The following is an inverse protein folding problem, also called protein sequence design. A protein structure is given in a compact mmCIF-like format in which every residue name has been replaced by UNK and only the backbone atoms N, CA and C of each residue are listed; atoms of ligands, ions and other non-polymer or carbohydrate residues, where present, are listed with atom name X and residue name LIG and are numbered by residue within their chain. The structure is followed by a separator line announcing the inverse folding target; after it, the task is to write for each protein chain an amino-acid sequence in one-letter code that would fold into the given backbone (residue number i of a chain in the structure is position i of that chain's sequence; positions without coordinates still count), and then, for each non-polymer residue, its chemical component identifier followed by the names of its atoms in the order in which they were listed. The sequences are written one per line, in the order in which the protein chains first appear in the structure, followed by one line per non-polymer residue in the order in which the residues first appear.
data_IF_931765328792
#
_entry.id   IF_931765328792
#
_cell.length_a   1.000
_cell.length_b   1.000
_cell.length_c   1.000
_cell.angle_alpha   90.00
_cell.angle_beta   90.00
_cell.angle_gamma   90.00
#
_symmetry.space_group_name_H-M   'P 1'
#
loop_
_entity.id
_entity.type
_entity.pdbx_description
1 polymer ?
#
# COMPACT_ATOMS: atom_id res chain seq x y z
N UNK A 1 1.43 9.02 38.41
CA UNK A 1 2.05 7.85 37.65
C UNK A 1 1.70 7.61 36.66
N UNK A 2 2.29 7.74 35.23
CA UNK A 2 2.54 7.38 33.83
C UNK A 2 1.07 5.90 34.06
N UNK A 3 -0.07 6.10 32.92
CA UNK A 3 -0.98 4.63 32.99
C UNK A 3 -0.58 3.50 32.23
N UNK A 4 -1.04 2.44 32.35
CA UNK A 4 0.29 1.78 31.18
C UNK A 4 -1.07 1.03 30.80
N UNK A 5 -1.90 1.43 29.44
CA UNK A 5 -3.37 0.85 28.61
C UNK A 5 -2.48 -0.18 27.95
N UNK A 6 -3.91 -1.26 27.59
CA UNK A 6 -4.34 -2.35 26.85
C UNK A 6 -4.61 -1.16 25.28
N UNK A 7 -3.54 -1.85 24.24
CA UNK A 7 -3.93 -1.00 23.02
C UNK A 7 -4.49 -2.42 21.53
N UNK A 8 -5.17 -1.84 20.52
CA UNK A 8 -5.67 -2.56 19.50
C UNK A 8 -4.12 -3.54 19.07
N UNK A 9 -4.37 -4.02 18.07
CA UNK A 9 -3.00 -4.93 17.27
C UNK A 9 -2.79 -3.75 15.69
N UNK A 10 -3.83 -3.36 15.74
CA UNK A 10 -3.86 -2.14 14.51
C UNK A 10 -3.06 -1.25 15.12
N UNK A 11 -3.07 -0.62 16.18
CA UNK A 11 -2.37 0.17 16.84
C UNK A 11 -0.79 -0.14 17.09
N UNK A 12 -0.36 -1.16 17.31
CA UNK A 12 0.61 -2.00 17.67
C UNK A 12 1.78 -2.22 16.40
N UNK A 13 0.72 -2.56 15.09
CA UNK A 13 0.95 -2.77 13.97
C UNK A 13 1.84 -1.71 13.65
N UNK A 14 0.78 -0.58 13.41
CA UNK A 14 1.34 1.03 12.63
C UNK A 14 2.23 1.45 13.67
N UNK A 15 2.65 1.30 14.59
CA UNK A 15 4.03 1.51 15.51
C UNK A 15 4.97 0.82 15.42
N UNK A 16 5.54 -0.41 14.51
CA UNK A 16 6.41 -1.23 14.27
C UNK A 16 6.57 -1.84 12.69
N UNK A 17 6.41 -0.94 11.51
CA UNK A 17 6.44 -1.03 10.64
C UNK A 17 8.26 -1.25 10.10
N UNK A 18 9.54 -1.80 11.35
CA UNK A 18 10.71 -2.37 11.84
C UNK A 18 10.39 -3.13 12.06
N UNK A 19 9.29 -4.07 12.29
CA UNK A 19 9.50 -5.36 13.02
C UNK A 19 9.75 -6.48 11.86
N UNK A 20 10.59 -7.25 11.72
CA UNK A 20 11.25 -8.25 10.58
C UNK A 20 9.99 -9.46 11.16
N UNK A 21 9.11 -9.83 9.91
CA UNK A 21 7.97 -10.84 9.59
C UNK A 21 8.62 -12.49 10.06
N UNK A 22 9.64 -12.72 10.66
CA UNK A 22 10.37 -13.80 11.38
C UNK A 22 9.55 -13.68 13.07
N UNK A 23 9.60 -12.27 13.49
CA UNK A 23 8.74 -12.59 14.86
C UNK A 23 7.30 -13.16 14.50
N UNK A 24 6.49 -12.88 13.46
CA UNK A 24 5.46 -13.43 13.30
C UNK A 24 5.75 -14.86 12.86
N UNK A 25 6.62 -15.45 12.55
CA UNK A 25 6.89 -16.94 12.24
C UNK A 25 6.96 -18.33 13.57
N UNK A 26 8.22 -17.03 14.84
CA UNK A 26 8.31 -17.75 15.72
C UNK A 26 7.70 -18.07 17.11
N UNK A 27 6.51 -17.02 17.00
CA UNK A 27 5.92 -16.39 17.89
C UNK A 27 4.21 -15.82 17.16
N UNK A 28 3.31 -15.61 18.27
CA UNK A 28 1.94 -15.66 18.09
C UNK A 28 1.73 -14.38 19.02
N UNK A 29 1.25 -13.29 19.21
CA UNK A 29 1.32 -12.15 19.68
C UNK A 29 -0.26 -12.00 20.01
N UNK A 30 -0.35 -11.96 21.33
CA UNK A 30 -1.67 -12.54 22.22
C UNK A 30 -2.21 -11.09 22.52
N UNK A 31 -1.29 -9.91 23.06
CA UNK A 31 -1.71 -8.92 23.83
C UNK A 31 -0.57 -8.09 23.69
N UNK A 32 -1.21 -6.27 23.75
CA UNK A 32 -0.27 -5.48 23.13
C UNK A 32 -0.47 -4.26 24.46
N UNK A 33 0.49 -3.34 24.71
CA UNK A 33 0.24 -2.04 25.57
C UNK A 33 1.17 -0.84 25.11
N UNK A 34 0.65 0.08 26.01
CA UNK A 34 1.51 1.28 25.46
C UNK A 34 1.52 2.04 27.09
N UNK A 35 2.06 2.98 27.20
CA UNK A 35 2.41 3.86 28.01
C UNK A 35 1.77 4.93 27.76
N UNK A 36 1.01 6.00 28.29
CA UNK A 36 0.06 7.02 28.59
C UNK A 36 0.74 7.74 27.37
N UNK A 37 2.14 8.09 27.11
CA UNK A 37 2.75 9.23 25.96
C UNK A 37 3.23 8.40 25.49
N UNK A 38 3.13 6.95 24.98
CA UNK A 38 3.59 6.56 23.80
C UNK A 38 4.93 6.49 23.09
N UNK A 39 5.64 6.53 24.51
CA UNK A 39 7.23 5.93 24.30
C UNK A 39 7.38 5.03 24.16
N UNK A 40 6.65 4.37 25.34
CA UNK A 40 7.11 2.62 25.59
C UNK A 40 5.72 1.88 24.70
N UNK A 41 6.20 0.91 24.07
CA UNK A 41 4.80 -0.24 23.42
C UNK A 41 5.81 -1.38 24.18
N UNK A 42 4.66 -2.75 23.97
CA UNK A 42 5.01 -3.90 24.45
C UNK A 42 4.10 -4.93 23.95
N UNK A 43 4.43 -6.17 24.00
CA UNK A 43 3.44 -7.50 23.66
C UNK A 43 4.02 -9.07 24.06
N UNK A 44 2.98 -9.23 24.19
CA UNK A 44 2.96 -10.92 24.76
C UNK A 44 2.91 -11.51 24.39
N UNK A 45 3.75 -12.63 24.00
CA UNK A 45 3.65 -13.57 22.88
C UNK A 45 3.89 -15.28 23.61
N UNK A 46 3.05 -16.21 22.71
CA UNK A 46 3.12 -17.37 22.73
C UNK A 46 3.76 -17.61 21.32
N UNK A 47 5.37 -18.04 22.17
CA UNK A 47 6.14 -18.83 21.40
C UNK A 47 5.33 -20.59 20.61
N UNK A 48 5.36 -20.91 19.55
CA UNK A 48 5.01 -21.69 18.42
C UNK A 48 6.03 -23.10 18.84
N UNK A 49 6.92 -22.51 19.40
CA UNK A 49 7.85 -24.02 19.20
C UNK A 49 7.72 -25.09 20.88
N UNK A 50 8.18 -24.02 21.88
CA UNK A 50 7.85 -24.87 23.01
C UNK A 50 6.85 -24.44 23.78
N UNK A 51 6.13 -24.06 23.18
CA UNK A 51 4.45 -23.63 23.84
C UNK A 51 4.66 -22.67 25.22
N UNK A 52 5.56 -21.93 25.39
CA UNK A 52 6.01 -20.98 26.71
C UNK A 52 5.41 -19.50 26.21
N UNK A 53 5.31 -19.02 27.25
CA UNK A 53 5.21 -17.39 26.73
C UNK A 53 6.34 -16.28 27.34
N UNK A 54 6.31 -15.49 26.43
CA UNK A 54 7.57 -14.72 26.10
C UNK A 54 6.73 -12.88 26.48
N UNK A 55 7.26 -11.98 26.75
CA UNK A 55 7.16 -10.16 26.46
C UNK A 55 8.17 -9.90 25.86
N UNK A 56 8.07 -8.66 25.03
CA UNK A 56 9.24 -8.01 23.94
C UNK A 56 8.40 -6.59 24.90
N UNK A 57 9.25 -5.18 25.49
CA UNK A 57 9.25 -4.14 25.60
C UNK A 57 10.22 -3.53 25.01
N UNK A 58 9.29 -2.20 23.74
CA UNK A 58 10.14 -1.81 22.53
C UNK A 58 10.00 -0.36 23.21
N UNK A 59 10.96 0.72 23.59
CA UNK A 59 11.30 1.69 23.06
C UNK A 59 11.65 2.58 22.23
N UNK A 60 11.17 3.24 21.81
CA UNK A 60 11.81 4.67 21.10
C UNK A 60 13.21 5.15 20.89
N UNK A 61 13.76 4.39 19.85
CA UNK A 61 15.14 4.98 19.52
C UNK A 61 15.44 6.37 18.99
N UNK A 62 17.08 6.74 18.67
CA UNK A 62 16.92 7.60 18.41
C UNK A 62 16.65 8.64 17.07
N UNK A 63 16.21 7.62 16.57
CA UNK A 63 15.45 7.61 14.93
C UNK A 63 14.06 7.76 15.21
N UNK A 64 13.27 7.29 16.18
CA UNK A 64 12.06 7.28 16.68
C UNK A 64 11.37 5.80 16.59
N UNK A 65 12.19 5.39 16.14
CA UNK A 65 11.56 3.80 15.84
C UNK A 65 11.22 3.01 17.28
N UNK A 66 10.14 1.90 17.34
CA UNK A 66 10.28 1.19 18.27
C UNK A 66 11.46 0.12 18.17
N UNK A 67 12.27 -0.09 19.09
CA UNK A 67 13.54 -1.38 19.29
C UNK A 67 12.99 -2.18 20.67
N UNK A 68 13.41 -3.12 20.30
CA UNK A 68 13.79 -4.39 21.68
C UNK A 68 14.78 -3.09 22.77
N UNK A 69 14.28 -3.35 23.98
CA UNK A 69 14.76 -2.58 24.97
C UNK A 69 15.41 -3.53 26.35
N UNK A 70 13.74 -4.57 26.13
CA UNK A 70 13.91 -5.65 27.51
C UNK A 70 12.92 -6.83 26.49
N UNK A 71 13.21 -8.24 27.30
CA UNK A 71 12.89 -9.74 26.40
C UNK A 71 13.02 -10.14 28.25
N UNK A 72 11.11 -10.77 28.21
CA UNK A 72 11.42 -11.93 28.97
C UNK A 72 10.83 -13.63 27.93
N UNK A 73 11.59 -14.35 28.87
CA UNK A 73 11.35 -15.73 28.05
C UNK A 73 10.47 -16.94 29.15
N UNK A 74 10.14 -17.86 28.65
CA UNK A 74 9.66 -19.04 28.99
C UNK A 74 9.02 -18.61 30.89
N UNK A 75 8.25 -17.92 30.31
CA UNK A 75 6.98 -17.91 31.68
C UNK A 75 5.73 -19.01 30.79
N UNK A 76 5.31 -19.44 32.09
CA UNK A 76 4.64 -21.07 32.06
C UNK A 76 2.86 -20.41 31.62
N UNK A 77 2.70 -19.32 31.87
CA UNK A 77 1.02 -18.48 31.64
C UNK A 77 1.12 -17.15 30.92
N UNK A 78 -0.01 -17.04 30.15
CA UNK A 78 0.42 -15.55 29.47
C UNK A 78 0.06 -14.38 31.06
N UNK A 79 -0.64 -15.08 31.94
CA UNK A 79 -0.92 -13.86 33.25
C UNK A 79 0.45 -13.50 33.79
N UNK A 80 1.56 -14.74 33.84
CA UNK A 80 3.28 -14.55 34.59
C UNK A 80 3.62 -13.43 33.27
N UNK A 81 3.54 -13.73 32.18
CA UNK A 81 4.79 -13.06 31.25
C UNK A 81 3.64 -11.77 30.80
N UNK A 82 2.58 -11.55 31.45
CA UNK A 82 1.93 -10.09 31.27
C UNK A 82 2.37 -8.90 32.20
N UNK A 83 2.09 -9.95 33.45
CA UNK A 83 2.94 -9.03 34.85
C UNK A 83 4.47 -8.88 34.91
N UNK A 84 5.33 -9.93 34.37
CA UNK A 84 6.50 -9.53 34.14
C UNK A 84 6.43 -8.58 33.07
N UNK A 85 5.85 -8.11 31.82
CA UNK A 85 5.59 -7.07 31.08
C UNK A 85 5.58 -5.48 31.50
N UNK A 86 4.33 -5.99 32.64
CA UNK A 86 3.59 -4.79 33.39
C UNK A 86 4.99 -3.97 34.19
N UNK A 87 5.46 -5.04 35.06
CA UNK A 87 6.67 -4.57 36.06
C UNK A 87 7.85 -4.09 35.05
N UNK A 88 7.96 -4.42 34.32
CA UNK A 88 9.40 -3.82 33.05
C UNK A 88 8.84 -2.54 32.50
N UNK A 89 7.43 -2.61 32.50
CA UNK A 89 7.19 -0.75 31.75
C UNK A 89 7.14 0.30 32.98
N UNK A 90 7.00 -0.31 34.18
CA UNK A 90 6.63 0.57 35.38
C UNK A 90 8.79 0.90 35.81
N UNK A 91 9.72 -0.24 35.44
CA UNK A 91 10.59 -0.13 35.82
C UNK A 91 11.42 0.82 34.94
N UNK A 92 10.91 1.18 33.26
CA UNK A 92 10.95 2.01 32.37
C UNK A 92 10.49 3.61 32.22
N UNK A 93 9.41 3.42 32.46
CA UNK A 93 8.45 4.97 32.46
C UNK A 93 9.31 5.93 33.00
N UNK A 94 9.90 5.99 34.15
CA UNK A 94 11.15 7.10 35.01
C UNK A 94 12.16 7.58 33.85
N UNK A 95 12.72 6.40 32.56
CA UNK A 95 14.01 6.40 32.09
C UNK A 95 13.30 7.68 31.30
N UNK A 96 14.81 8.37 30.62
CA UNK A 96 14.43 9.48 29.96
C UNK A 96 14.71 8.69 28.32
N UNK A 97 14.19 9.66 27.00
CA UNK A 97 14.55 9.10 26.34
C UNK A 97 16.04 8.56 25.55
N UNK A 98 16.78 8.98 26.28
CA UNK A 98 18.17 8.43 25.89
C UNK A 98 18.33 7.26 26.34
N UNK A 99 18.05 6.61 27.02
CA UNK A 99 17.89 5.43 28.15
C UNK A 99 17.61 4.25 26.77
N UNK A 100 16.67 4.71 25.91
CA UNK A 100 16.43 3.77 25.15
C UNK A 100 17.28 3.53 23.70
N UNK A 101 18.14 4.42 23.20
CA UNK A 101 19.12 4.97 22.15
C UNK A 101 19.72 3.96 22.18
N UNK A 102 19.94 3.26 20.79
CA UNK A 102 20.98 2.03 20.34
C UNK A 102 22.24 2.24 20.07
N UNK A 103 22.38 3.46 19.69
CA UNK A 103 23.72 4.37 18.97
C UNK A 103 24.24 3.36 17.84
N UNK A 104 23.75 2.62 17.27
CA UNK A 104 23.96 1.93 16.01
C UNK A 104 23.70 3.08 14.54
N UNK A 105 22.71 4.31 14.94
CA UNK A 105 22.08 4.56 13.64
C UNK A 105 23.12 6.35 13.87
N UNK A 106 23.77 6.67 12.95
CA UNK A 106 24.47 8.10 12.70
C UNK A 106 23.24 9.74 12.32
N UNK A 107 22.33 9.28 11.90
CA UNK A 107 21.35 10.10 11.43
C UNK A 107 20.33 10.13 12.39
N UNK A 108 20.33 11.44 13.12
CA UNK A 108 19.00 12.11 13.71
C UNK A 108 18.27 12.29 12.90
N UNK A 109 17.02 11.90 13.66
CA UNK A 109 15.89 12.17 13.09
C UNK A 109 15.14 13.27 12.72
N UNK A 110 15.09 13.76 11.47
CA UNK A 110 14.17 15.09 10.95
C UNK A 110 12.54 14.64 11.05
N UNK A 111 12.80 16.25 11.81
CA UNK A 111 10.76 16.33 11.92
C UNK A 111 10.40 16.17 10.48
N UNK A 112 9.43 15.24 10.03
CA UNK A 112 8.96 15.12 8.81
C UNK A 112 8.80 16.15 8.18
N UNK A 113 7.12 16.61 8.82
CA UNK A 113 6.66 17.81 8.61
C UNK A 113 7.15 19.31 8.77
N UNK A 114 8.14 18.97 9.48
CA UNK A 114 9.42 20.63 9.36
C UNK A 114 8.98 20.98 7.57
N UNK A 115 8.70 22.34 7.81
CA UNK A 115 8.86 22.81 6.69
C UNK A 115 10.09 22.63 6.04
N UNK A 116 10.07 22.77 4.60
CA UNK A 116 10.88 22.49 3.79
C UNK A 116 10.88 23.27 2.33
N UNK A 117 9.89 23.59 2.03
CA UNK A 117 9.44 23.96 1.18
C UNK A 117 8.51 25.27 1.14
N UNK A 118 8.90 26.34 0.35
CA UNK A 118 7.82 27.60 0.99
C UNK A 118 6.71 27.44 0.24
N UNK A 119 5.64 27.81 1.17
CA UNK A 119 4.17 27.50 0.98
C UNK A 119 3.49 27.64 -0.25
N UNK A 120 3.94 28.43 -0.86
CA UNK A 120 3.10 28.47 -2.73
C UNK A 120 3.47 27.78 -2.76
N UNK A 121 5.14 26.39 -3.49
CA UNK A 121 5.26 25.21 -3.84
C UNK A 121 5.04 24.39 -2.80
N UNK A 122 4.16 24.51 -2.56
CA UNK A 122 3.24 23.41 -1.10
C UNK A 122 2.48 22.68 -2.33
N UNK A 123 2.37 21.27 -2.11
CA UNK A 123 1.69 20.66 -2.93
C UNK A 123 0.00 20.67 -2.31
N UNK A 124 -1.12 20.71 -2.65
CA UNK A 124 -2.38 20.76 -2.68
C UNK A 124 -2.88 19.89 -1.38
N UNK A 125 -2.30 18.95 -1.54
CA UNK A 125 -2.82 17.55 -0.90
C UNK A 125 -1.89 17.40 0.36
N UNK A 126 -0.73 17.73 0.26
CA UNK A 126 0.04 18.01 1.40
C UNK A 126 -0.20 19.22 2.26
N UNK A 127 -0.84 20.28 1.90
CA UNK A 127 -1.38 21.17 2.58
C UNK A 127 -2.44 20.87 3.09
N UNK A 128 -3.80 20.19 2.57
CA UNK A 128 -4.83 19.57 3.05
C UNK A 128 -4.40 18.49 4.06
N UNK A 129 -3.28 18.18 4.18
CA UNK A 129 -2.99 17.10 4.85
C UNK A 129 -2.72 17.29 5.93
N UNK A 130 -1.72 18.46 6.36
CA UNK A 130 -1.62 19.10 7.61
C UNK A 130 -1.97 19.60 8.12
N UNK A 131 -3.50 20.70 7.48
CA UNK A 131 -4.00 21.70 7.74
C UNK A 131 -5.22 20.89 8.13
N UNK A 132 -5.88 19.63 7.77
CA UNK A 132 -7.43 19.48 7.88
C UNK A 132 -7.05 18.76 9.02
N UNK A 133 -8.64 19.08 9.94
CA UNK A 133 -8.37 18.07 11.25
C UNK A 133 -9.02 16.63 10.76
N UNK A 134 -9.81 16.91 10.16
CA UNK A 134 -10.29 15.04 9.53
C UNK A 134 -9.11 14.76 9.43
N UNK A 135 -8.03 14.94 8.57
CA UNK A 135 -6.83 14.15 8.13
C UNK A 135 -5.90 13.56 8.90
N UNK A 136 -6.43 14.06 10.55
CA UNK A 136 -5.18 13.90 11.46
C UNK A 136 -5.12 12.13 12.14
N UNK A 137 -5.96 11.38 11.82
CA UNK A 137 -5.44 9.92 11.23
C UNK A 137 -4.28 9.57 10.25
N UNK A 138 -4.52 10.31 9.50
CA UNK A 138 -3.70 9.97 7.98
C UNK A 138 -2.40 10.60 7.86
N UNK A 139 -2.24 12.24 8.97
CA UNK A 139 -0.81 12.60 9.13
C UNK A 139 0.09 11.95 9.96
N UNK A 140 -0.35 11.62 11.21
CA UNK A 140 -0.19 10.20 12.33
C UNK A 140 0.44 9.14 11.57
N UNK A 141 -0.11 8.02 10.95
CA UNK A 141 -0.01 6.69 10.54
C UNK A 141 1.10 7.43 9.20
N UNK A 142 1.12 8.02 8.29
CA UNK A 142 1.91 8.28 7.57
C UNK A 142 3.44 8.81 8.05
N UNK A 143 3.69 9.51 8.91
CA UNK A 143 4.62 10.17 9.73
C UNK A 143 5.19 8.53 10.63
N UNK A 144 4.57 7.99 11.15
CA UNK A 144 5.03 6.42 11.76
C UNK A 144 5.47 5.77 10.40
N UNK A 145 5.04 5.66 9.12
CA UNK A 145 5.46 4.98 8.54
C UNK A 145 6.87 5.25 7.70
N UNK A 146 6.79 6.83 7.30
CA UNK A 146 7.82 7.47 6.98
C UNK A 146 9.29 7.37 8.00
N UNK A 147 8.89 7.09 9.12
CA UNK A 147 9.80 7.41 10.07
C UNK A 147 10.40 5.64 9.79
N UNK A 148 9.96 4.63 9.73
CA UNK A 148 10.84 3.46 8.75
C UNK A 148 10.95 3.63 7.52
N UNK A 149 10.86 4.54 6.70
CA UNK A 149 11.32 4.60 5.53
C UNK A 149 12.48 5.16 5.49
N UNK A 150 13.37 3.99 4.28
CA UNK A 150 15.05 4.90 4.77
C UNK A 150 15.14 5.67 3.14
N UNK A 151 15.08 7.45 3.77
CA UNK A 151 15.39 7.97 2.93
C UNK A 151 16.75 8.26 2.59
N UNK A 152 17.45 7.32 0.98
CA UNK A 152 18.47 7.27 0.43
C UNK A 152 19.00 7.89 0.10
N UNK A 153 18.32 9.20 -0.86
CA UNK A 153 19.03 10.25 -1.25
C UNK A 153 18.39 11.37 -0.57
N UNK A 154 18.16 11.28 0.40
CA UNK A 154 18.03 12.71 1.28
C UNK A 154 16.91 13.88 1.01
N UNK A 155 16.41 13.51 -0.03
CA UNK A 155 15.54 14.55 -0.65
C UNK A 155 13.82 14.24 -0.38
N UNK A 156 13.68 13.19 0.29
CA UNK A 156 12.04 12.39 0.06
C UNK A 156 11.44 13.35 0.69
N UNK A 157 12.11 14.02 2.03
CA UNK A 157 10.70 14.51 3.23
C UNK A 157 10.83 15.95 1.93
N UNK A 158 11.65 16.93 0.90
CA UNK A 158 11.36 17.66 0.45
C UNK A 158 10.23 17.82 -0.53
N UNK A 159 10.50 16.31 -1.12
CA UNK A 159 9.55 15.91 -2.39
C UNK A 159 8.06 15.81 -1.88
N UNK A 160 8.06 15.09 -0.68
CA UNK A 160 6.65 15.30 0.06
C UNK A 160 5.93 16.09 0.10
N UNK A 161 6.63 17.21 0.32
CA UNK A 161 5.93 18.80 0.68
C UNK A 161 5.33 19.44 -0.75
N UNK A 162 6.19 18.94 -2.09
CA UNK A 162 6.41 19.73 -2.93
C UNK A 162 5.73 18.99 -4.36
N UNK A 163 6.07 19.11 -5.89
CA UNK A 163 5.58 18.18 -6.51
C UNK A 163 5.55 16.91 -6.16
N UNK A 164 6.59 16.42 -5.85
CA UNK A 164 6.71 14.74 -5.55
C UNK A 164 5.63 14.43 -4.14
N UNK A 165 4.90 14.63 -3.83
CA UNK A 165 4.04 14.10 -2.86
C UNK A 165 3.16 13.12 -3.39
N UNK A 166 2.65 13.15 -4.41
CA UNK A 166 1.94 11.71 -5.01
C UNK A 166 2.65 10.34 -5.17
N UNK A 167 3.77 10.81 -5.40
CA UNK A 167 4.93 10.09 -6.30
C UNK A 167 5.37 9.08 -4.67
N UNK A 168 5.67 10.29 -3.47
CA UNK A 168 6.03 10.05 -2.35
C UNK A 168 4.86 9.10 -1.39
N UNK A 169 3.81 9.71 -1.71
CA UNK A 169 2.94 9.04 -1.65
C UNK A 169 2.76 7.62 -1.37
N UNK A 170 2.91 7.30 -2.59
CA UNK A 170 2.74 5.79 -3.10
C UNK A 170 3.91 4.97 -2.61
N UNK A 171 5.22 5.93 -2.80
CA UNK A 171 6.19 4.63 -2.18
C UNK A 171 5.70 4.66 -0.57
N UNK A 172 5.30 5.50 0.53
CA UNK A 172 4.66 4.98 1.56
C UNK A 172 4.07 3.92 1.59
N UNK A 173 2.91 3.96 1.05
CA UNK A 173 1.58 2.88 0.92
C UNK A 173 2.52 1.05 0.04
N UNK A 174 3.33 1.60 -1.06
CA UNK A 174 3.86 0.30 -1.27
C UNK A 174 4.56 -0.36 -0.13
N UNK A 175 5.53 0.63 0.63
CA UNK A 175 5.89 0.18 1.74
C UNK A 175 5.24 -0.68 3.04
N UNK A 176 4.16 0.21 2.90
CA UNK A 176 3.14 -0.40 4.61
C UNK A 176 2.61 -1.37 3.35
N UNK A 177 2.21 -1.47 2.65
CA UNK A 177 1.82 -3.14 2.00
C UNK A 177 2.43 -4.05 1.77
N UNK A 178 4.04 -4.05 1.77
CA UNK A 178 4.78 -4.76 1.41
C UNK A 178 5.58 -5.44 3.02
N UNK A 179 5.09 -4.44 3.67
CA UNK A 179 5.30 -5.23 5.13
C UNK A 179 3.99 -5.91 5.71
N UNK A 180 2.67 -5.32 5.28
CA UNK A 180 1.58 -5.90 5.79
C UNK A 180 1.74 -7.83 4.82
N UNK A 181 1.99 -7.88 3.73
CA UNK A 181 2.57 -8.89 3.01
C UNK A 181 4.04 -9.73 3.58
N UNK A 182 4.57 -9.46 4.72
CA UNK A 182 5.87 -10.25 4.96
C UNK A 182 7.04 -10.22 4.36
N UNK A 183 6.97 -9.32 3.53
CA UNK A 183 8.04 -9.26 2.97
C UNK A 183 9.42 -8.52 3.56
N UNK A 184 10.60 -8.91 3.52
CA UNK A 184 11.75 -8.23 3.69
C UNK A 184 11.90 -6.77 2.60
N UNK A 185 12.49 -6.00 2.68
CA UNK A 185 12.12 -4.52 2.15
C UNK A 185 14.04 -4.60 2.14
N UNK A 186 14.16 -4.03 0.82
CA UNK A 186 15.92 -3.28 1.02
C UNK A 186 15.51 -2.08 0.27
N UNK A 187 16.43 -1.35 0.21
CA UNK A 187 16.38 0.27 -0.78
C UNK A 187 17.68 0.93 -1.35
N UNK A 188 18.77 -0.27 -1.16
CA UNK A 188 20.22 0.26 -1.21
C UNK A 188 20.73 0.95 -2.37
N UNK A 189 19.15 0.21 -3.49
CA UNK A 189 20.27 1.01 -4.53
C UNK A 189 19.13 2.05 -5.32
N UNK A 190 19.27 2.63 -6.49
CA UNK A 190 19.12 3.93 -7.24
C UNK A 190 17.96 3.34 -7.88
N UNK A 191 17.59 2.03 -8.21
CA UNK A 191 16.57 1.93 -9.39
C UNK A 191 16.67 0.15 -9.38
N UNK A 192 15.45 -0.77 -9.19
CA UNK A 192 14.31 -0.24 -8.98
C UNK A 192 13.81 0.13 -7.57
N UNK A 193 13.26 0.78 -7.54
CA UNK A 193 12.41 1.69 -6.09
C UNK A 193 12.57 0.82 -4.58
N UNK A 194 12.62 -0.86 -5.31
CA UNK A 194 12.45 -1.53 -3.71
C UNK A 194 13.05 -2.63 -4.97
N UNK A 195 14.03 -3.76 -3.59
CA UNK A 195 14.14 -4.98 -3.81
C UNK A 195 13.50 -5.83 -2.82
N UNK A 196 12.68 -6.50 -2.80
CA UNK A 196 11.61 -7.19 -1.90
C UNK A 196 12.22 -8.78 -1.64
N UNK A 197 12.21 -9.40 -0.59
CA UNK A 197 12.75 -10.85 -0.29
C UNK A 197 11.43 -11.68 0.32
N UNK A 198 10.71 -12.23 -0.56
CA UNK A 198 9.24 -13.31 0.26
C UNK A 198 9.93 -13.82 1.59
N UNK A 199 9.29 -13.79 2.57
CA UNK A 199 10.41 -13.88 3.92
C UNK A 199 10.67 -15.16 4.08
N UNK A 200 9.20 -16.57 3.77
CA UNK A 200 9.26 -17.99 3.68
C UNK A 200 10.41 -18.49 2.46
N UNK A 201 10.46 -17.70 1.35
CA UNK A 201 11.09 -18.58 0.36
C UNK A 201 12.04 -18.34 -0.06
N UNK A 202 12.87 -16.79 0.63
CA UNK A 202 14.07 -15.92 0.38
C UNK A 202 14.17 -15.59 -1.01
N UNK A 203 13.37 -15.83 -1.92
CA UNK A 203 13.24 -15.24 -3.36
C UNK A 203 12.96 -13.98 -3.74
N UNK A 204 13.97 -13.28 -4.47
CA UNK A 204 13.47 -11.51 -4.18
C UNK A 204 13.21 -11.55 -5.33
N UNK A 205 12.40 -10.13 -5.53
CA UNK A 205 11.25 -9.80 -6.55
C UNK A 205 11.48 -8.40 -6.44
N UNK A 206 12.03 -7.65 -7.68
CA UNK A 206 12.27 -6.11 -7.81
C UNK A 206 10.82 -5.03 -8.53
N UNK A 207 10.79 -4.47 -7.39
CA UNK A 207 9.36 -3.19 -7.77
C UNK A 207 9.99 -1.98 -8.34
N UNK A 208 9.31 -1.37 -8.95
CA UNK A 208 9.44 -0.13 -9.41
C UNK A 208 7.73 0.39 -8.91
N UNK A 209 8.09 1.80 -9.13
CA UNK A 209 7.06 2.86 -8.41
C UNK A 209 6.56 3.68 -9.25
N UNK A 210 5.43 3.53 -10.35
CA UNK A 210 5.34 4.15 -11.09
C UNK A 210 4.19 5.03 -10.69
N UNK A 211 3.64 6.32 -11.39
CA UNK A 211 2.61 7.58 -11.10
C UNK A 211 1.96 8.02 -12.32
N UNK A 212 0.68 7.54 -12.57
CA UNK A 212 0.04 8.51 -13.83
C UNK A 212 -0.50 9.90 -13.11
N UNK A 213 0.35 10.84 -14.17
CA UNK A 213 0.00 12.44 -13.32
C UNK A 213 -0.41 13.22 -14.20
N UNK A 214 -0.94 14.32 -14.46
CA UNK A 214 -1.33 15.62 -16.06
C UNK A 214 0.11 15.44 -16.44
N UNK A 215 -0.40 15.44 -17.49
CA UNK A 215 0.60 16.43 -18.20
C UNK A 215 1.03 17.69 -18.15
N UNK A 216 2.27 18.23 -18.21
CA UNK A 216 2.83 19.34 -17.99
C UNK A 216 2.59 20.36 -18.87
N UNK A 217 2.28 20.37 -19.80
CA UNK A 217 1.91 20.78 -21.31
C UNK A 217 0.38 21.15 -20.72
N UNK A 218 -0.43 20.91 -20.22
CA UNK A 218 -2.17 21.13 -20.09
C UNK A 218 -2.69 20.23 -21.49
N UNK A 219 -2.15 19.65 -21.75
CA UNK A 219 -2.74 19.12 -23.10
C UNK A 219 -3.53 17.40 -22.67
N UNK A 220 -3.92 17.71 -21.51
CA UNK A 220 -4.97 16.65 -21.14
C UNK A 220 -6.36 17.29 -20.89
N UNK A 221 -7.54 16.58 -21.13
CA UNK A 221 -8.70 16.73 -20.97
C UNK A 221 -9.35 17.22 -19.86
N UNK A 222 -10.08 18.41 -19.34
CA UNK A 222 -10.86 18.75 -18.32
C UNK A 222 -11.19 17.91 -17.36
N UNK A 223 -11.25 17.84 -16.22
CA UNK A 223 -12.15 16.73 -15.34
C UNK A 223 -13.57 16.52 -16.13
N UNK A 224 -13.46 15.11 -16.20
CA UNK A 224 -14.75 14.63 -16.99
C UNK A 224 -15.96 14.46 -16.02
N UNK A 225 -17.02 15.13 -16.76
CA UNK A 225 -18.18 14.70 -16.00
C UNK A 225 -18.74 12.67 -16.57
N UNK A 226 -19.59 12.12 -15.59
CA UNK A 226 -19.97 10.80 -15.90
C UNK A 226 -19.90 10.70 -16.59
N UNK A 227 -20.59 11.20 -17.85
CA UNK A 227 -21.42 10.71 -19.24
C UNK A 227 -19.79 10.62 -20.41
N UNK A 228 -18.69 11.35 -19.88
CA UNK A 228 -17.60 12.00 -21.14
C UNK A 228 -16.98 10.60 -20.71
N UNK A 229 -16.27 9.94 -19.17
CA UNK A 229 -15.28 9.36 -18.73
C UNK A 229 -15.35 7.96 -19.57
N UNK A 230 -16.42 7.70 -20.11
CA UNK A 230 -16.99 6.05 -21.10
C UNK A 230 -15.75 6.47 -22.59
N UNK A 231 -15.90 7.45 -23.10
CA UNK A 231 -14.90 8.08 -24.11
C UNK A 231 -13.45 8.38 -23.85
N UNK A 232 -13.21 8.39 -22.53
CA UNK A 232 -11.87 8.66 -22.07
C UNK A 232 -11.04 7.69 -21.83
N UNK A 233 -12.21 6.27 -21.66
CA UNK A 233 -11.76 5.20 -21.14
C UNK A 233 -10.83 4.15 -22.16
N UNK A 234 -11.84 4.58 -23.32
CA UNK A 234 -11.61 3.91 -24.94
C UNK A 234 -10.07 4.07 -24.81
N UNK A 235 -9.53 5.47 -25.11
CA UNK A 235 -8.12 5.81 -25.54
C UNK A 235 -7.15 6.43 -25.17
N UNK A 236 -7.88 7.01 -24.66
CA UNK A 236 -6.83 8.23 -23.83
C UNK A 236 -6.67 7.72 -21.88
N UNK A 237 -7.70 7.10 -21.45
CA UNK A 237 -6.61 6.39 -20.33
C UNK A 237 -5.86 5.77 -20.64
N UNK A 238 -5.97 4.85 -21.57
CA UNK A 238 -4.64 3.47 -21.96
C UNK A 238 -3.86 4.66 -22.78
N UNK A 239 -3.70 5.62 -23.12
CA UNK A 239 -2.16 6.69 -23.50
C UNK A 239 -1.63 6.83 -22.10
N UNK A 240 -2.42 7.36 -20.90
CA UNK A 240 -2.04 7.68 -19.88
C UNK A 240 -1.55 6.83 -18.91
N UNK A 241 -1.92 5.96 -18.97
CA UNK A 241 -1.22 4.63 -18.39
C UNK A 241 0.15 3.81 -18.70
N UNK A 242 0.17 3.70 -20.22
CA UNK A 242 0.68 3.30 -21.38
C UNK A 242 2.18 4.21 -21.35
N UNK A 243 2.11 5.58 -21.53
CA UNK A 243 3.34 5.82 -21.03
C UNK A 243 4.23 6.03 -20.51
N UNK A 244 3.66 6.02 -19.23
CA UNK A 244 5.04 5.95 -18.18
C UNK A 244 5.40 4.40 -17.79
N UNK A 245 3.94 3.36 -18.07
CA UNK A 245 4.73 1.93 -18.18
C UNK A 245 5.93 1.72 -19.26
N UNK A 246 5.59 2.38 -20.18
CA UNK A 246 6.72 1.54 -21.48
C UNK A 246 8.04 2.55 -21.45
N UNK A 247 8.02 3.43 -20.58
CA UNK A 247 8.79 4.69 -19.89
C UNK A 247 9.20 3.50 -19.08
N UNK A 248 9.07 3.17 -18.23
CA UNK A 248 9.83 2.03 -17.12
C UNK A 248 10.63 0.72 -18.10
N UNK A 249 9.63 0.50 -19.05
CA UNK A 249 10.18 -0.47 -19.82
C UNK A 249 11.42 -0.40 -20.11
N UNK A 250 11.91 0.59 -20.74
CA UNK A 250 12.70 0.94 -21.43
C UNK A 250 14.10 1.42 -20.44
N UNK A 251 13.29 0.99 -19.46
CA UNK A 251 15.00 1.54 -18.37
C UNK A 251 15.76 -0.11 -18.49
N UNK A 252 15.08 -1.36 -18.83
CA UNK A 252 15.42 -2.37 -18.85
C UNK A 252 16.41 -2.46 -17.74
N UNK A 253 15.79 -2.68 -16.37
CA UNK A 253 16.36 -3.18 -15.06
C UNK A 253 16.95 -4.30 -14.98
N UNK A 254 16.36 -5.38 -15.43
CA UNK A 254 16.95 -6.71 -15.46
C UNK A 254 18.22 -6.79 -16.62
N UNK A 255 19.08 -6.04 -17.15
CA UNK A 255 20.12 -5.81 -17.41
C UNK A 255 21.46 -5.26 -16.27
N UNK A 256 20.42 -4.87 -15.37
CA UNK A 256 21.51 -4.16 -13.27
C UNK A 256 21.40 -5.93 -13.23
N UNK A 257 23.21 -5.29 -12.61
CA UNK A 257 23.90 -6.97 -11.87
C UNK A 257 22.63 -7.28 -10.90
N UNK A 258 21.84 -6.52 -9.83
CA UNK A 258 21.55 -6.81 -8.92
C UNK A 258 19.85 -7.05 -9.10
N UNK A 259 20.10 -6.40 -10.07
CA UNK A 259 18.09 -7.00 -10.77
C UNK A 259 18.07 -8.58 -11.57
N UNK A 260 19.38 -9.21 -12.26
CA UNK A 260 19.07 -10.51 -12.91
C UNK A 260 18.52 -11.64 -12.52
N UNK A 261 17.49 -11.81 -13.19
CA UNK A 261 17.53 -13.09 -12.87
C UNK A 261 16.39 -13.13 -11.77
N UNK A 262 15.59 -12.09 -10.97
CA UNK A 262 14.49 -11.43 -10.27
C UNK A 262 12.84 -11.47 -11.45
N UNK A 263 12.27 -12.01 -10.88
CA UNK A 263 10.95 -11.43 -11.41
C UNK A 263 10.90 -9.48 -11.18
N UNK A 264 10.24 -8.81 -12.24
CA UNK A 264 10.12 -7.05 -11.94
C UNK A 264 8.68 -6.87 -12.19
N UNK A 265 8.28 -6.20 -11.06
CA UNK A 265 6.58 -5.82 -10.70
C UNK A 265 7.05 -4.33 -11.22
N UNK A 266 5.99 -3.83 -12.33
CA UNK A 266 6.07 -2.11 -11.85
C UNK A 266 4.38 -1.96 -11.51
N UNK A 267 4.77 -1.32 -10.78
CA UNK A 267 3.67 -0.81 -9.29
C UNK A 267 3.08 0.89 -9.97
N UNK A 268 2.08 0.45 -10.34
CA UNK A 268 1.42 1.64 -11.25
C UNK A 268 0.06 2.49 -9.73
N UNK A 269 0.31 3.46 -9.66
CA UNK A 269 -1.18 4.03 -9.10
C UNK A 269 -1.46 5.61 -9.95
N UNK A 270 -2.85 5.40 -10.22
CA UNK A 270 -2.98 6.94 -10.82
C UNK A 270 -3.34 8.20 -10.16
N UNK A 271 -2.92 9.33 -10.52
CA UNK A 271 -3.44 10.69 -9.80
C UNK A 271 -3.21 11.42 -11.18
N UNK A 272 -4.19 11.09 -11.92
CA UNK A 272 -4.17 12.17 -13.15
C UNK A 272 -5.38 13.15 -12.73
N UNK A 273 -6.58 12.48 -12.11
CA UNK A 273 -7.39 13.43 -11.51
C UNK A 273 -8.07 13.30 -10.16
N UNK A 274 -9.13 14.07 -9.71
CA UNK A 274 -9.21 14.22 -8.74
C UNK A 274 -10.55 12.96 -8.60
N UNK A 275 -10.54 11.86 -7.82
CA UNK A 275 -11.44 10.63 -7.68
C UNK A 275 -11.18 10.05 -9.25
N UNK A 276 -10.17 10.02 -10.09
CA UNK A 276 -9.78 9.20 -11.41
C UNK A 276 -9.54 7.91 -10.88
N UNK A 277 -9.24 7.38 -9.74
CA UNK A 277 -8.88 5.98 -9.22
C UNK A 277 -10.13 5.16 -9.02
N UNK A 278 -11.41 6.01 -9.05
CA UNK A 278 -12.70 5.58 -9.25
C UNK A 278 -13.50 5.02 -10.15
N UNK A 279 -12.48 5.23 -11.84
CA UNK A 279 -13.25 4.63 -12.77
C UNK A 279 -12.07 4.53 -13.96
N UNK A 280 -10.78 4.55 -13.76
CA UNK A 280 -9.55 4.92 -14.57
C UNK A 280 -9.26 3.53 -14.73
N UNK A 281 -9.55 2.80 -13.46
CA UNK A 281 -8.94 1.04 -13.82
C UNK A 281 -9.26 0.55 -14.75
N UNK A 282 -10.48 0.27 -15.68
CA UNK A 282 -10.52 -0.56 -16.73
C UNK A 282 -9.97 -0.05 -18.05
N UNK A 283 -9.35 0.85 -18.08
CA UNK A 283 -8.75 1.81 -18.86
C UNK A 283 -7.11 1.20 -18.95
N UNK A 284 -6.41 1.26 -17.38
CA UNK A 284 -5.18 0.11 -17.78
C UNK A 284 -5.47 -1.26 -17.87
N UNK A 285 -6.44 -2.00 -17.67
CA UNK A 285 -6.56 -3.51 -18.13
C UNK A 285 -6.90 -3.74 -19.74
N UNK A 286 -7.51 -3.12 -20.21
CA UNK A 286 -7.45 -2.54 -22.01
C UNK A 286 -6.22 -2.49 -22.27
N UNK A 287 -5.55 -1.50 -21.56
CA UNK A 287 -3.94 -1.48 -21.87
C UNK A 287 -2.92 -2.93 -22.14
N UNK A 288 -2.94 -3.63 -20.83
CA UNK A 288 -2.03 -4.26 -20.37
C UNK A 288 -2.21 -5.46 -21.15
N UNK A 289 -3.59 -6.03 -21.18
CA UNK A 289 -3.89 -7.08 -22.44
C UNK A 289 -4.14 -6.99 -23.98
N UNK A 290 -4.49 -5.80 -23.99
CA UNK A 290 -5.32 -5.56 -25.59
C UNK A 290 -6.39 -5.72 -25.95
N UNK A 291 -7.51 -6.21 -24.56
CA UNK A 291 -8.74 -6.67 -25.45
C UNK A 291 -9.95 -5.38 -24.54
N UNK A 292 -10.66 -5.50 -25.13
CA UNK A 292 -12.08 -4.98 -24.55
C UNK A 292 -13.38 -6.25 -24.58
N UNK A 293 -14.19 -6.06 -23.51
CA UNK A 293 -14.93 -7.20 -23.61
C UNK A 293 -16.74 -6.60 -23.58
N UNK A 294 -16.76 -7.47 -24.56
CA UNK A 294 -18.72 -7.40 -24.38
C UNK A 294 -19.08 -9.20 -23.99
N UNK A 295 -20.38 -8.51 -23.77
CA UNK A 295 -21.45 -10.29 -23.02
C UNK A 295 -22.86 -9.99 -23.39
N UNK A 296 -23.17 -11.32 -23.52
CA UNK A 296 -24.55 -11.46 -23.71
C UNK A 296 -25.57 -12.23 -23.19
N UNK A 297 -26.71 -12.37 -22.52
CA UNK A 297 -27.13 -13.58 -22.04
C UNK A 297 -27.69 -14.87 -23.36
N UNK A 298 -27.49 -16.15 -23.01
CA UNK A 298 -27.82 -17.16 -24.01
C UNK A 298 -28.98 -17.20 -23.32
N UNK A 299 -30.00 -18.54 -24.07
CA UNK A 299 -31.18 -19.01 -24.08
C UNK A 299 -31.64 -19.34 -22.85
N UNK A 300 -30.23 -20.14 -22.02
CA UNK A 300 -30.11 -20.58 -20.69
C UNK A 300 -30.49 -19.32 -19.51
N UNK A 301 -30.06 -17.68 -20.17
CA UNK A 301 -29.87 -16.85 -19.12
C UNK A 301 -28.17 -17.09 -18.36
N UNK A 302 -27.66 -17.65 -19.31
CA UNK A 302 -26.29 -17.92 -18.48
C UNK A 302 -25.23 -16.65 -19.36
N UNK A 303 -24.54 -15.85 -18.81
CA UNK A 303 -23.50 -14.51 -19.04
C UNK A 303 -22.40 -15.41 -19.88
N UNK A 304 -22.85 -14.73 -21.77
CA UNK A 304 -20.95 -15.17 -22.51
C UNK A 304 -20.81 -13.82 -22.79
N UNK A 305 -19.34 -14.19 -22.30
CA UNK A 305 -18.46 -12.98 -22.45
C UNK A 305 -17.87 -12.95 -23.67
N UNK A 306 -17.72 -12.24 -24.47
CA UNK A 306 -16.67 -11.67 -25.89
C UNK A 306 -15.88 -11.03 -25.94
N UNK A 307 -14.53 -11.81 -26.09
CA UNK A 307 -13.77 -10.98 -25.95
C UNK A 307 -12.97 -9.88 -27.63
N UNK A 308 -12.68 -8.74 -27.46
CA UNK A 308 -12.33 -7.97 -28.80
C UNK A 308 -11.12 -7.67 -28.74
N UNK A 309 -10.01 -7.87 -29.51
CA UNK A 309 -8.62 -7.54 -29.67
C UNK A 309 -8.36 -5.98 -30.04
N UNK A 310 -8.01 -5.29 -29.00
CA UNK A 310 -7.31 -3.85 -29.36
C UNK A 310 -5.93 -4.08 -29.96
N UNK A 311 -5.78 -3.28 -31.16
CA UNK A 311 -4.13 -3.41 -31.21
C UNK A 311 -3.68 -1.67 -31.44
N UNK A 312 -4.51 -1.22 -30.98
CA UNK A 312 -4.22 0.50 -30.84
C UNK A 312 -5.38 1.28 -30.05
N UNK A 313 -4.29 2.62 -29.20
CA UNK A 313 -5.48 3.51 -29.01
C UNK A 313 -4.47 4.82 -29.24
N UNK A 314 -5.55 5.63 -29.75
CA UNK A 314 -5.68 6.95 -30.60
C UNK A 314 -6.04 7.94 -29.97
N UNK A 315 -5.41 9.00 -29.45
CA UNK A 315 -5.99 10.57 -28.59
C UNK A 315 -5.16 11.62 -29.61
N UNK A 316 -6.25 12.42 -29.96
CA UNK A 316 -5.52 14.06 -30.22
C UNK A 316 -4.41 13.72 -30.69
N UNK A 317 -4.05 12.83 -32.04
CA UNK A 317 -2.79 12.76 -32.78
C UNK A 317 -1.75 12.15 -32.00
N UNK A 318 -1.66 11.61 -31.05
CA UNK A 318 -1.26 10.45 -30.28
C UNK A 318 -1.62 9.13 -30.39
N UNK A 319 -1.11 8.01 -30.87
CA UNK A 319 -1.48 6.66 -31.04
C UNK A 319 -0.29 6.30 -30.73
N UNK A 320 -0.77 4.45 -29.52
CA UNK A 320 0.48 3.51 -29.36
C UNK A 320 -0.64 2.20 -29.11
N UNK A 321 0.46 1.16 -29.79
CA UNK A 321 0.19 -0.02 -29.63
C UNK A 321 -0.48 -0.42 -28.15
N UNK A 322 -1.43 -1.01 -28.28
CA UNK A 322 -2.29 -2.22 -27.05
C UNK A 322 -1.35 -3.18 -26.73
N UNK A 323 -1.95 -3.66 -25.70
CA UNK A 323 -1.21 -4.65 -25.55
C UNK A 323 0.24 -4.81 -24.79
N UNK A 324 0.38 -3.98 -23.57
CA UNK A 324 1.56 -3.56 -23.08
C UNK A 324 2.77 -4.92 -22.53
N UNK A 325 1.78 -6.48 -22.57
CA UNK A 325 2.13 -7.46 -22.19
C UNK A 325 2.99 -8.21 -23.44
N UNK A 326 2.55 -7.37 -24.79
CA UNK A 326 3.02 -8.34 -25.87
C UNK A 326 4.00 -7.24 -26.29
N UNK A 327 4.95 -6.41 -26.05
CA UNK A 327 5.53 -5.12 -26.24
C UNK A 327 6.76 -5.89 -26.15
N UNK A 328 7.83 -6.18 -27.15
CA UNK A 328 9.01 -6.23 -27.08
C UNK A 328 10.09 -5.78 -25.69
N UNK A 329 10.33 -6.44 -25.37
CA UNK A 329 10.76 -6.28 -23.95
C UNK A 329 10.01 -6.57 -22.71
N UNK A 330 8.73 -7.02 -22.88
CA UNK A 330 7.40 -6.86 -21.81
C UNK A 330 7.58 -8.29 -21.64
N UNK A 331 8.65 -9.08 -21.62
CA UNK A 331 8.30 -10.65 -21.26
C UNK A 331 9.74 -10.67 -20.29
N UNK A 332 10.45 -9.50 -19.77
CA UNK A 332 11.27 -9.44 -18.87
C UNK A 332 10.51 -8.49 -17.97
N UNK A 333 9.20 -8.16 -17.71
CA UNK A 333 8.59 -7.60 -16.82
C UNK A 333 7.63 -8.68 -16.38
N UNK A 334 7.12 -9.44 -15.04
CA UNK A 334 6.88 -10.55 -14.52
C UNK A 334 5.31 -10.45 -14.25
N UNK A 335 4.84 -8.54 -14.14
CA UNK A 335 3.63 -8.25 -13.67
C UNK A 335 3.09 -6.69 -13.33
N UNK A 336 2.26 -6.12 -13.64
CA UNK A 336 2.08 -5.06 -13.36
C UNK A 336 0.87 -5.18 -11.94
N UNK A 337 1.62 -4.31 -10.97
CA UNK A 337 0.65 -3.93 -9.57
C UNK A 337 -0.31 -2.78 -9.50
N UNK A 338 -1.52 -2.78 -9.33
CA UNK A 338 -2.42 -1.71 -9.65
C UNK A 338 -3.11 -1.44 -7.83
N UNK A 339 -3.68 -0.75 -7.31
CA UNK A 339 -4.62 -0.29 -6.66
C UNK A 339 -5.04 1.19 -7.01
N UNK A 340 -6.76 1.26 -6.86
CA UNK A 340 -7.65 2.48 -6.50
C UNK A 340 -7.59 3.15 -5.19
N UNK A 341 -6.66 2.71 -3.93
CA UNK A 341 -6.64 3.08 -2.53
C UNK A 341 -5.79 4.08 -2.18
N UNK A 342 -4.39 4.04 -3.03
CA UNK A 342 -3.48 4.67 -2.26
C UNK A 342 -3.57 6.21 -2.29
N UNK A 343 -4.33 6.49 -1.14
CA UNK A 343 -4.57 7.70 -1.45
C UNK A 343 -4.86 8.51 0.42
N UNK A 344 -5.15 9.57 0.46
CA UNK A 344 -4.81 10.13 1.83
C UNK A 344 -6.10 9.15 2.25
N UNK A 345 -7.78 9.33 1.99
CA UNK A 345 -8.15 8.76 2.76
C UNK A 345 -8.04 7.22 3.11
N UNK A 346 -6.98 6.59 2.20
CA UNK A 346 -6.86 4.99 2.67
C UNK A 346 -6.13 5.37 4.16
N UNK A 347 -5.03 6.19 4.13
CA UNK A 347 -4.34 6.42 5.45
C UNK A 347 -5.38 6.81 6.45
N UNK A 348 -6.42 7.61 6.11
CA UNK A 348 -7.08 8.00 7.40
C UNK A 348 -8.12 6.88 7.90
N UNK A 349 -8.23 5.90 7.03
CA UNK A 349 -9.00 4.91 7.29
C UNK A 349 -8.02 3.79 8.32
N UNK A 350 -6.76 3.63 7.68
CA UNK A 350 -5.66 2.93 8.80
C UNK A 350 -5.14 3.27 9.63
N UNK A 351 -5.23 4.71 9.85
CA UNK A 351 -4.56 5.59 10.96
C UNK A 351 -5.82 5.53 12.07
N UNK A 352 -6.98 5.93 11.33
CA UNK A 352 -7.53 5.48 12.57
C UNK A 352 -8.43 4.19 12.99
N UNK A 353 -8.03 3.64 12.53
CA UNK A 353 -8.17 1.63 12.64
C UNK A 353 -7.38 1.70 14.24
N UNK A 354 -5.87 2.20 13.56
CA UNK A 354 -4.87 2.20 14.80
C UNK A 354 -5.08 3.70 15.81
N UNK A 355 -5.94 3.64 16.15
CA UNK A 355 -6.10 4.93 17.40
C UNK A 355 -5.39 6.13 16.68
N UNK A 356 -5.13 6.42 15.73
CA UNK A 356 -4.64 7.96 15.91
C UNK A 356 -5.02 8.91 15.29
N UNK A 357 -5.19 10.06 15.33
CA UNK A 357 -5.46 11.05 15.24
C UNK A 357 -6.59 11.60 16.08
N UNK A 358 -8.03 12.63 16.07
CA UNK A 358 -9.04 12.99 16.53
C UNK A 358 -9.97 11.44 15.98
N UNK A 359 -10.15 10.67 17.54
CA UNK A 359 -11.12 9.18 17.82
C UNK A 359 -12.31 10.11 17.37
N UNK A 360 -12.84 11.37 17.19
CA UNK A 360 -14.80 11.76 16.80
C UNK A 360 -14.35 12.21 15.91
N UNK A 361 -13.53 11.93 14.68
CA UNK A 361 -13.51 11.80 13.31
C UNK A 361 -14.34 10.55 12.53
N UNK A 362 -15.63 11.03 12.18
CA UNK A 362 -16.67 10.11 11.55
C UNK A 362 -16.73 9.91 10.42
N UNK A 363 -16.26 8.92 9.83
CA UNK A 363 -16.29 8.71 8.17
C UNK A 363 -17.14 7.54 7.50
N UNK A 364 -17.46 7.54 5.90
CA UNK A 364 -18.32 6.88 5.61
C UNK A 364 -17.71 6.10 4.55
N UNK A 365 -17.40 5.02 4.41
CA UNK A 365 -16.78 4.58 3.37
C UNK A 365 -17.85 4.13 2.13
N UNK A 366 -18.14 4.75 0.63
CA UNK A 366 -19.42 4.35 -0.16
C UNK A 366 -18.34 4.08 -0.95
N UNK A 367 -18.89 3.04 -2.08
CA UNK A 367 -18.51 2.64 -3.22
C UNK A 367 -19.23 1.32 -3.79
N UNK A 368 -18.70 0.71 -4.93
CA UNK A 368 -18.79 -0.88 -5.37
C UNK A 368 -17.73 -1.15 -5.29
N UNK A 369 -18.05 -3.14 -5.41
CA UNK A 369 -17.19 -3.86 -4.95
C UNK A 369 -17.67 -5.22 -5.91
N UNK A 370 -16.51 -6.05 -5.97
CA UNK A 370 -16.80 -7.26 -7.32
C UNK A 370 -18.10 -7.89 -6.77
N UNK A 371 -18.85 -8.28 -7.82
CA UNK A 371 -20.03 -9.34 -7.25
C UNK A 371 -19.42 -10.94 -7.89
N UNK A 372 -19.64 -12.17 -7.16
CA UNK A 372 -18.87 -13.17 -7.36
C UNK A 372 -20.10 -14.03 -7.88
N UNK A 373 -21.37 -13.49 -8.15
CA UNK A 373 -22.00 -14.22 -9.29
C UNK A 373 -21.90 -14.11 -10.77
N UNK A 374 -21.97 -15.27 -10.99
CA UNK A 374 -21.22 -15.72 -12.73
C UNK A 374 -21.81 -15.03 -13.40
N UNK A 375 -22.92 -14.71 -12.80
CA UNK A 375 -24.34 -13.96 -14.41
C UNK A 375 -24.17 -12.61 -13.46
N UNK A 376 -22.85 -11.92 -13.29
CA UNK A 376 -22.96 -10.67 -12.48
C UNK A 376 -22.63 -9.52 -13.41
N UNK A 377 -23.24 -8.95 -14.31
CA UNK A 377 -23.00 -7.64 -15.42
C UNK A 377 -22.50 -6.29 -14.45
N UNK A 378 -22.99 -5.69 -13.47
CA UNK A 378 -23.25 -4.68 -12.86
C UNK A 378 -22.30 -5.57 -11.37
N UNK A 379 -21.77 -4.40 -10.74
CA UNK A 379 -21.25 -4.72 -8.91
C UNK A 379 -22.24 -4.60 -8.35
N UNK A 380 -21.32 -5.08 -7.00
CA UNK A 380 -22.54 -5.01 -5.77
C UNK A 380 -22.55 -3.27 -5.47
N UNK A 381 -23.06 -2.57 -5.02
CA UNK A 381 -22.95 -1.38 -4.40
C UNK A 381 -22.63 -1.58 -2.02
N UNK A 382 -21.74 -0.89 -1.84
CA UNK A 382 -21.73 -0.53 -0.43
C UNK A 382 -21.67 1.13 0.42
N UNK A 383 -22.26 1.00 1.37
CA UNK A 383 -22.21 2.25 2.76
C UNK A 383 -21.85 1.54 3.90
N UNK A 384 -20.83 1.79 4.12
CA UNK A 384 -20.17 1.01 5.54
C UNK A 384 -19.40 1.86 6.78
N UNK A 385 -19.75 2.43 7.50
CA UNK A 385 -19.53 3.60 8.36
C UNK A 385 -18.05 2.62 9.46
N UNK A 386 -17.04 3.56 9.36
CA UNK A 386 -15.50 3.42 10.15
C UNK A 386 -15.84 3.14 11.30
N UNK A 387 -15.91 2.23 11.86
CA UNK A 387 -16.28 2.29 13.56
C UNK A 387 -15.03 1.35 13.69
N UNK A 388 -14.14 1.81 15.03
CA UNK A 388 -13.51 1.11 16.11
C UNK A 388 -14.05 -0.34 16.29
N UNK A 389 -13.69 -1.51 16.09
CA UNK A 389 -13.80 -3.11 17.05
C UNK A 389 -15.34 -3.38 15.53
N UNK A 390 -15.95 -2.36 14.84
CA UNK A 390 -16.78 -2.91 13.72
C UNK A 390 -16.55 -3.21 12.09
N UNK A 391 -15.35 -1.97 11.71
CA UNK A 391 -14.94 -1.90 10.33
C UNK A 391 -13.31 -2.38 10.88
N UNK A 392 -12.96 -3.37 9.55
CA UNK A 392 -11.34 -3.71 9.34
C UNK A 392 -11.28 -3.70 7.72
N UNK A 393 -10.14 -3.42 7.80
CA UNK A 393 -9.04 -2.52 6.41
C UNK A 393 -7.71 -2.86 6.11
N UNK A 394 -7.29 -4.27 5.41
CA UNK A 394 -6.10 -4.26 5.19
C UNK A 394 -5.79 -3.09 3.89
N UNK A 395 -4.25 -2.83 4.02
CA UNK A 395 -3.12 -2.57 3.15
C UNK A 395 -3.57 -2.74 1.73
N UNK A 396 -3.69 -4.51 1.74
CA UNK A 396 -3.61 -5.21 0.34
C UNK A 396 -5.02 -4.96 -0.09
N UNK A 397 -6.03 -4.77 0.58
CA UNK A 397 -7.34 -4.11 0.13
C UNK A 397 -7.70 -3.25 -0.76
N UNK A 398 -8.37 -3.87 -2.19
CA UNK A 398 -8.00 -3.11 -3.58
C UNK A 398 -7.00 -3.20 -3.97
N UNK A 399 -5.77 -4.02 -3.86
CA UNK A 399 -4.55 -4.10 -4.34
C UNK A 399 -5.24 -5.39 -5.78
N UNK A 400 -4.92 -5.51 -7.00
CA UNK A 400 -4.42 -5.84 -8.05
C UNK A 400 -3.54 -6.71 -8.29
N UNK A 401 -2.88 -7.67 -8.93
CA UNK A 401 -1.64 -7.85 -9.41
C UNK A 401 -1.99 -8.62 -10.86
N UNK A 402 -1.63 -7.55 -11.77
CA UNK A 402 -2.51 -8.46 -13.31
C UNK A 402 -0.68 -8.95 -13.73
N UNK A 403 -0.65 -10.31 -14.02
CA UNK A 403 0.12 -11.13 -14.42
C UNK A 403 0.52 -11.29 -16.29
N UNK A 404 1.72 -10.68 -16.36
CA UNK A 404 2.48 -11.20 -17.86
C UNK A 404 2.51 -12.75 -18.04
N UNK A 405 1.67 -13.08 -18.87
CA UNK A 405 1.49 -13.97 -19.50
C UNK A 405 2.72 -14.59 -20.34
N UNK A 406 3.30 -14.15 -20.73
CA UNK A 406 4.93 -13.70 -21.53
C UNK A 406 6.10 -13.45 -20.78
N UNK A 407 5.69 -13.57 -19.01
CA UNK A 407 7.08 -13.21 -19.27
C UNK A 407 7.99 -14.64 -18.85
N UNK A 408 9.35 -13.99 -19.05
CA UNK A 408 10.56 -15.33 -19.00
C UNK A 408 10.42 -15.76 -17.19
N UNK A 409 10.87 -14.74 -16.17
CA UNK A 409 10.19 -15.17 -15.25
C UNK A 409 9.06 -14.53 -14.37
N UNK A 410 8.30 -15.92 -13.85
CA UNK A 410 7.20 -15.34 -13.38
C UNK A 410 7.19 -15.36 -12.02
N UNK A 411 6.15 -14.28 -11.84
CA UNK A 411 5.75 -14.44 -10.10
C UNK A 411 4.79 -15.40 -9.93
N UNK A 412 5.08 -16.26 -8.45
CA UNK A 412 4.60 -17.17 -7.76
C UNK A 412 3.57 -16.54 -7.33
N UNK A 413 2.30 -17.11 -7.18
CA UNK A 413 1.00 -16.41 -6.47
C UNK A 413 1.01 -16.59 -4.94
N UNK A 414 1.62 -17.09 -4.50
CA UNK A 414 1.77 -17.25 -3.35
C UNK A 414 2.33 -16.11 -2.84
N UNK A 415 3.53 -15.38 -3.47
CA UNK A 415 4.26 -14.28 -2.81
C UNK A 415 3.14 -13.05 -2.28
N UNK A 416 1.84 -13.00 -3.19
CA UNK A 416 1.62 -12.04 -2.98
C UNK A 416 -0.35 -12.61 -2.53
N UNK A 417 -0.62 -13.91 -1.91
CA UNK A 417 -1.66 -14.43 -1.51
C UNK A 417 -2.76 -13.60 -0.97
N UNK A 418 -2.46 -12.35 -0.03
CA UNK A 418 -3.61 -11.23 0.11
C UNK A 418 -4.09 -10.43 -0.56
N UNK A 419 -3.44 -10.48 -1.80
CA UNK A 419 -3.83 -9.74 -3.00
C UNK A 419 -5.39 -10.42 -4.19
N UNK A 420 -5.89 -9.37 -4.87
CA UNK A 420 -6.12 -10.26 -5.63
C UNK A 420 -5.48 -10.33 -6.94
N UNK A 421 -5.09 -11.56 -7.74
CA UNK A 421 -4.91 -11.65 -9.10
C UNK A 421 -5.68 -11.49 -10.42
N UNK A 422 -5.25 -11.14 -11.51
CA UNK A 422 -5.93 -11.53 -12.68
C UNK A 422 -4.64 -11.93 -13.95
N UNK A 423 -5.18 -12.81 -15.09
CA UNK A 423 -4.00 -12.86 -16.26
C UNK A 423 -5.17 -12.69 -17.29
N UNK A 424 -5.03 -12.61 -18.90
CA UNK A 424 -5.72 -13.15 -19.86
C UNK A 424 -4.33 -13.82 -20.41
N UNK A 425 -5.39 -15.13 -21.29
CA UNK A 425 -4.82 -15.90 -21.75
C UNK A 425 -5.53 -16.34 -22.62
N UNK A 426 -5.16 -16.07 -23.99
CA UNK A 426 -6.01 -16.21 -25.47
C UNK A 426 -7.21 -15.27 -25.45
N UNK A 427 -7.63 -14.24 -24.75
CA UNK A 427 -8.87 -13.75 -24.91
C UNK A 427 -9.36 -14.07 -23.37
N UNK A 428 -9.44 -14.99 -22.92
CA UNK A 428 -10.32 -15.18 -21.42
C UNK A 428 -9.27 -14.09 -20.49
N UNK A 429 -10.33 -13.68 -19.77
CA UNK A 429 -9.86 -13.22 -18.34
C UNK A 429 -9.87 -14.40 -16.85
N UNK A 430 -8.81 -14.72 -16.54
CA UNK A 430 -8.38 -15.41 -15.42
C UNK A 430 -8.39 -14.93 -14.10
N UNK A 431 -9.48 -14.67 -13.08
CA UNK A 431 -8.88 -14.08 -12.00
C UNK A 431 -9.08 -14.88 -10.21
N UNK A 432 -8.09 -14.26 -9.36
CA UNK A 432 -8.47 -15.02 -8.76
C UNK A 432 -8.71 -13.38 -7.40
N UNK A 433 -9.98 -13.32 -6.94
CA UNK A 433 -9.72 -12.13 -6.26
C UNK A 433 -10.61 -12.59 -4.89
N UNK A 434 -9.88 -11.41 -3.92
CA UNK A 434 -10.52 -11.39 -2.67
C UNK A 434 -12.23 -11.58 -2.28
N UNK A 435 -12.86 -11.89 -1.79
CA UNK A 435 -14.06 -12.11 -1.43
C UNK A 435 -14.96 -10.68 -1.64
N UNK A 436 -13.98 -9.33 -0.71
CA UNK A 436 -14.16 -8.27 -0.46
C UNK A 436 -13.48 -7.85 -1.73
N UNK A 437 -13.68 -7.26 -2.86
CA UNK A 437 -12.63 -6.61 -3.90
C UNK A 437 -13.40 -5.67 -4.28
N UNK A 438 -12.93 -4.21 -3.77
CA UNK A 438 -13.55 -2.95 -3.97
C UNK A 438 -13.25 -2.51 -5.77
N UNK A 439 -13.68 -1.95 -6.40
CA UNK A 439 -13.99 -1.53 -8.02
C UNK A 439 -13.57 0.10 -7.72
N UNK A 440 -14.15 0.92 -6.52
CA UNK A 440 -14.25 2.02 -6.53
C UNK A 440 -14.91 2.04 -4.96
N UNK A 441 -14.13 3.40 -4.82
CA UNK A 441 -14.52 3.46 -3.23
C UNK A 441 -13.85 5.29 -3.49
N UNK A 442 -15.12 5.76 -2.17
CA UNK A 442 -14.73 7.52 -1.79
C UNK A 442 -15.05 7.32 0.23
N UNK A 443 -14.57 8.06 0.65
CA UNK A 443 -14.21 8.27 2.08
C UNK A 443 -15.03 10.13 2.14
N UNK A 444 -16.40 9.77 2.91
CA UNK A 444 -17.09 11.06 3.07
C UNK A 444 -16.65 11.03 4.47
N UNK A 445 -16.65 12.17 5.03
CA UNK A 445 -16.60 12.93 6.46
C UNK A 445 -17.88 13.16 6.64
N UNK A 446 -18.49 13.26 7.49
CA UNK A 446 -19.41 13.09 8.48
C UNK A 446 -19.28 14.33 9.11
N UNK A 447 -19.38 15.64 8.97
CA UNK A 447 -19.34 16.67 9.85
C UNK A 447 -20.20 16.78 10.99
N UNK A 448 -19.57 16.83 12.12
CA UNK A 448 -20.78 17.03 13.34
C UNK A 448 -21.01 18.03 13.44
#
# INVERSE_FOLDING_TARGET
MSTIKKISLERFKALTYCKKPLADHTGKELEWYSDENGRLIGTVILDTIDQDYSYVLLGRDETELFRAISLGTSYESVGLAQKALLNDFEAHLSKPDEFFFQGDRTKVKKDFYKPRVDKKKQHQNYTALISNPDFSPAKEIIKEIAVSFEDCDGNFFEQFQSNGFNARLWELFLYALFNESRFLIERKYDAPDFILTHFETGLPIAVEAVTVNKSLKNTDPESPKDHEKKELLKDFIPIKFGSPLFTKLKKEYWKKDHVKDMPIILAIHDYLYEDSMTWTRTGLERYLYGYEYDHHFDESGELKIIPKKINNHSWEGKTILSGFFDLPGAENISAVLFTNTATIPKFNRMGFLAEFGDIDTQMLRIGEYYDHDSNAVIPKEFSVPIELGKYSEEWAEGVMLYHNPNANIKIPFEFFDKFSHSVVLDGEWLAKLREFTPLSSKTIFLKK
#
